data_IF_198764943949
#
_entry.id   IF_198764943949
#
_cell.length_a   1.000
_cell.length_b   1.000
_cell.length_c   1.000
_cell.angle_alpha   90.00
_cell.angle_beta   90.00
_cell.angle_gamma   90.00
#
_symmetry.space_group_name_H-M   'P 1'
#
loop_
_entity.id
_entity.type
_entity.pdbx_description
1 polymer ?
#
# COMPACT_ATOMS: atom_id res chain seq x y z
N UNK A 1 -34.65 19.86 17.90
CA UNK A 1 -34.75 19.04 16.32
C UNK A 1 -32.93 19.03 15.72
N UNK A 2 -32.66 17.68 16.15
CA UNK A 2 -31.09 17.52 15.72
C UNK A 2 -30.93 17.62 13.78
N UNK A 3 -30.10 18.10 13.51
CA UNK A 3 -29.68 18.07 12.05
C UNK A 3 -28.04 19.03 12.45
N UNK A 4 -27.15 17.60 12.15
CA UNK A 4 -25.95 18.01 11.66
C UNK A 4 -26.08 17.22 10.35
N UNK A 5 -25.55 17.96 9.16
CA UNK A 5 -25.08 17.84 7.76
C UNK A 5 -24.09 17.04 7.54
N UNK A 6 -24.58 16.06 7.09
CA UNK A 6 -23.26 15.30 6.03
C UNK A 6 -22.36 16.05 5.65
N UNK A 7 -20.70 16.04 5.81
CA UNK A 7 -19.87 16.73 4.77
C UNK A 7 -19.45 15.69 4.44
N UNK A 8 -19.58 16.10 2.93
CA UNK A 8 -18.78 14.96 1.53
C UNK A 8 -17.19 14.72 1.86
N UNK A 9 -16.45 13.85 1.50
CA UNK A 9 -14.97 13.34 1.94
C UNK A 9 -14.41 14.66 2.01
N UNK A 10 -14.03 15.22 3.17
CA UNK A 10 -12.42 16.41 2.98
C UNK A 10 -11.90 15.54 4.07
N UNK A 11 -10.31 15.11 3.78
CA UNK A 11 -9.43 14.53 4.74
C UNK A 11 -9.08 16.16 5.67
N UNK A 12 -9.86 15.76 7.18
CA UNK A 12 -9.80 16.44 7.72
C UNK A 12 -8.53 16.22 9.19
N UNK A 13 -7.21 16.10 9.05
CA UNK A 13 -5.69 16.27 9.86
C UNK A 13 -6.63 16.05 11.41
N UNK A 14 -7.28 17.24 11.82
CA UNK A 14 -7.75 17.49 13.04
C UNK A 14 -9.29 17.20 13.28
N UNK A 15 -9.61 16.16 12.44
CA UNK A 15 -10.90 15.13 12.77
C UNK A 15 -10.16 14.35 13.78
N UNK A 16 -10.52 14.61 15.16
CA UNK A 16 -10.79 13.79 16.22
C UNK A 16 -11.36 12.33 16.44
N UNK A 17 -11.23 11.82 14.80
CA UNK A 17 -12.27 10.38 14.74
C UNK A 17 -11.56 9.23 14.39
N UNK A 18 -11.72 8.08 14.90
CA UNK A 18 -10.99 6.82 13.74
C UNK A 18 -11.46 6.79 13.00
N UNK A 19 -10.98 6.38 11.52
CA UNK A 19 -11.14 6.47 10.56
C UNK A 19 -10.86 4.69 10.75
N UNK A 20 -11.71 4.08 9.57
CA UNK A 20 -12.31 2.99 8.91
C UNK A 20 -11.93 2.97 7.55
N UNK A 21 -10.51 2.14 7.19
CA UNK A 21 -11.25 1.78 5.77
C UNK A 21 -12.74 1.12 5.43
N UNK A 22 -13.31 0.99 4.49
CA UNK A 22 -14.10 0.27 4.29
C UNK A 22 -13.55 -0.42 2.79
N UNK A 23 -12.93 -1.30 3.11
CA UNK A 23 -11.78 -2.30 1.79
C UNK A 23 -12.37 -3.23 2.23
N UNK A 24 -12.82 -4.16 0.50
CA UNK A 24 -12.80 -6.15 0.77
C UNK A 24 -10.63 -6.36 0.54
N UNK A 25 -10.71 -7.52 1.14
CA UNK A 25 -9.67 -8.28 1.37
C UNK A 25 -9.26 -8.22 -0.50
N UNK A 26 -7.70 -8.70 -0.69
CA UNK A 26 -7.62 -8.98 -1.51
C UNK A 26 -6.08 -9.85 -2.30
N UNK A 27 -5.85 -10.39 -2.74
CA UNK A 27 -4.51 -10.91 -2.70
C UNK A 27 -2.98 -9.93 -3.23
N UNK A 28 -3.38 -8.89 -3.44
CA UNK A 28 -2.44 -8.14 -3.67
C UNK A 28 -2.78 -6.97 -2.92
N UNK A 29 -2.23 -6.10 -2.30
CA UNK A 29 -2.41 -4.89 -1.06
C UNK A 29 -1.30 -4.04 -1.63
N UNK A 30 -1.52 -2.48 -2.26
CA UNK A 30 -0.79 -1.29 -2.42
C UNK A 30 -0.80 -0.65 -1.65
N UNK A 31 -0.03 -0.19 -0.61
CA UNK A 31 0.10 1.37 0.12
C UNK A 31 0.56 2.39 0.02
N UNK A 32 0.36 3.48 -0.64
CA UNK A 32 0.87 4.69 -0.59
C UNK A 32 0.40 5.63 0.04
N UNK A 33 1.35 6.95 -0.40
CA UNK A 33 0.44 8.28 0.08
C UNK A 33 0.36 9.12 -1.46
N UNK A 34 1.09 8.49 -2.25
CA UNK A 34 1.09 9.37 -3.28
C UNK A 34 -0.82 8.97 -4.26
N UNK A 35 -1.41 10.17 -4.34
CA UNK A 35 -2.25 9.85 -5.34
C UNK A 35 -1.97 9.95 -6.75
N UNK A 36 -0.89 10.20 -7.40
CA UNK A 36 -0.54 9.68 -8.46
C UNK A 36 -0.58 8.03 -8.43
N UNK A 37 0.37 7.40 -7.69
CA UNK A 37 0.62 5.90 -7.92
C UNK A 37 -1.14 5.59 -8.09
N UNK A 38 -1.86 6.15 -6.98
CA UNK A 38 -3.40 5.58 -6.90
C UNK A 38 -4.25 5.44 -8.16
N UNK A 39 -4.08 6.60 -8.93
CA UNK A 39 -4.50 6.81 -9.71
C UNK A 39 -3.94 6.53 -11.20
N UNK A 40 -2.48 6.09 -10.96
CA UNK A 40 -1.74 5.13 -12.48
C UNK A 40 -2.01 3.89 -12.15
N UNK A 41 -2.39 3.02 -11.11
CA UNK A 41 -2.81 1.73 -10.52
C UNK A 41 -4.26 1.49 -11.11
N UNK A 42 -5.40 2.66 -10.79
CA UNK A 42 -6.35 2.61 -11.37
C UNK A 42 -6.95 2.27 -12.73
N UNK A 43 -5.77 3.30 -13.71
CA UNK A 43 -5.48 3.03 -15.07
C UNK A 43 -5.03 1.71 -15.35
N UNK A 44 -3.84 1.22 -14.82
CA UNK A 44 -2.74 -0.17 -14.81
C UNK A 44 -4.00 -0.85 -14.91
N UNK A 45 -4.69 -1.37 -13.74
CA UNK A 45 -5.74 -2.55 -13.70
C UNK A 45 -6.90 -2.93 -14.63
N UNK A 46 -7.18 -1.45 -15.52
CA UNK A 46 -8.06 -1.90 -16.60
C UNK A 46 -7.20 -2.34 -17.66
N UNK A 47 -6.13 -2.87 -17.60
CA UNK A 47 -5.07 -3.23 -18.44
C UNK A 47 -5.01 -4.68 -18.53
N UNK A 48 -5.10 -5.21 -17.26
CA UNK A 48 -4.64 -6.37 -16.82
C UNK A 48 -5.69 -7.76 -17.19
N UNK A 49 -5.24 -9.18 -17.51
CA UNK A 49 -5.79 -10.05 -18.15
C UNK A 49 -7.07 -10.11 -16.78
N UNK A 50 -8.43 -10.67 -17.26
CA UNK A 50 -9.60 -10.66 -16.40
C UNK A 50 -8.95 -11.95 -15.54
N UNK A 51 -8.06 -13.30 -15.71
CA UNK A 51 -7.60 -13.58 -14.39
C UNK A 51 -6.59 -13.36 -13.17
N UNK A 52 -6.13 -11.75 -14.37
CA UNK A 52 -5.19 -11.52 -13.13
C UNK A 52 -5.59 -11.39 -11.46
N UNK A 53 -4.62 -11.67 -10.30
CA UNK A 53 -5.39 -11.26 -9.08
C UNK A 53 -6.43 -9.89 -8.59
N UNK A 54 -6.91 -10.10 -7.57
CA UNK A 54 -7.40 -8.54 -7.18
C UNK A 54 -6.31 -7.97 -6.50
N UNK A 55 -6.45 -6.60 -6.87
CA UNK A 55 -5.59 -5.52 -6.34
C UNK A 55 -6.47 -4.05 -5.65
N UNK A 56 -5.90 -4.11 -4.60
CA UNK A 56 -6.60 -3.07 -3.50
C UNK A 56 -5.54 -2.21 -3.41
N UNK A 57 -5.58 -1.00 -3.51
CA UNK A 57 -4.65 0.42 -3.18
C UNK A 57 -5.21 0.95 -1.86
N UNK A 58 -4.75 1.33 -0.48
CA UNK A 58 -4.94 2.44 0.22
C UNK A 58 -4.06 3.43 0.53
N UNK A 59 -4.87 4.64 0.98
CA UNK A 59 -4.18 5.63 0.93
C UNK A 59 -3.17 5.18 2.25
N UNK A 60 -2.34 5.62 2.74
CA UNK A 60 -1.20 6.15 3.17
C UNK A 60 -1.99 7.00 4.69
N UNK A 61 -2.21 8.08 3.84
CA UNK A 61 -2.88 9.61 4.88
C UNK A 61 -4.47 8.78 5.87
N UNK A 62 -4.77 8.05 5.46
CA UNK A 62 -6.10 6.75 6.23
C UNK A 62 -5.93 6.10 6.77
N UNK A 63 -4.38 5.64 7.02
CA UNK A 63 -3.73 4.57 7.97
C UNK A 63 -2.86 5.05 9.29
N UNK A 64 -3.44 6.24 9.73
CA UNK A 64 -2.58 6.99 10.41
C UNK A 64 -2.41 6.28 11.57
N UNK A 65 -3.56 6.17 12.72
CA UNK A 65 -3.68 5.84 13.81
C UNK A 65 -3.44 4.24 13.99
N UNK A 66 -3.29 4.26 15.29
CA UNK A 66 -2.92 2.55 15.54
C UNK A 66 -4.03 1.69 15.58
N UNK A 67 -4.95 2.04 15.92
CA UNK A 67 -6.11 1.51 16.11
C UNK A 67 -6.69 0.57 14.58
N UNK A 68 -6.41 2.15 13.65
CA UNK A 68 -7.11 1.80 12.66
C UNK A 68 -5.86 1.07 11.48
N UNK A 69 -5.07 1.12 12.15
CA UNK A 69 -3.63 0.30 11.30
C UNK A 69 -3.79 -1.03 11.62
N UNK A 70 -3.91 -1.55 12.92
CA UNK A 70 -4.23 -2.69 13.47
C UNK A 70 -5.35 -3.50 12.91
N UNK A 71 -6.78 -2.99 12.66
CA UNK A 71 -8.00 -3.12 12.17
C UNK A 71 -7.61 -3.36 11.15
N UNK A 72 -7.51 -2.61 10.50
CA UNK A 72 -7.13 -2.77 8.80
C UNK A 72 -5.85 -3.85 8.41
N UNK A 73 -5.03 -4.23 9.26
CA UNK A 73 -4.62 -5.20 9.11
C UNK A 73 -4.75 -6.99 9.54
N UNK A 74 -5.19 -6.68 10.26
CA UNK A 74 -6.51 -7.90 10.72
C UNK A 74 -7.67 -8.72 9.80
N UNK A 75 -8.37 -7.26 9.64
CA UNK A 75 -9.51 -7.70 8.44
C UNK A 75 -9.01 -7.78 6.51
N UNK A 76 -8.16 -6.91 6.69
CA UNK A 76 -7.55 -6.77 5.37
C UNK A 76 -6.11 -7.37 5.00
N UNK A 77 -5.35 -7.47 5.40
CA UNK A 77 -3.69 -7.33 5.23
C UNK A 77 -3.53 -9.27 5.45
N UNK A 78 -3.87 -9.70 6.58
CA UNK A 78 -4.02 -11.07 7.07
C UNK A 78 -4.13 -11.87 6.08
N UNK A 79 -5.17 -11.63 5.18
CA UNK A 79 -5.71 -12.31 4.01
C UNK A 79 -4.81 -12.08 2.56
N UNK A 80 -3.83 -11.18 2.55
CA UNK A 80 -2.97 -10.92 1.24
C UNK A 80 -1.88 -11.92 1.06
N UNK A 81 -1.45 -11.94 -0.20
CA UNK A 81 -0.54 -12.95 -0.30
C UNK A 81 0.65 -11.95 -1.22
N UNK A 82 0.54 -10.64 -1.49
CA UNK A 82 2.05 -9.83 -1.61
C UNK A 82 1.44 -8.18 -1.47
N UNK A 83 2.29 -7.72 -0.39
CA UNK A 83 1.94 -6.41 0.52
C UNK A 83 3.07 -5.39 -0.07
N UNK A 84 2.63 -4.00 -0.99
CA UNK A 84 3.89 -3.40 -1.77
C UNK A 84 3.50 -2.24 -0.92
N UNK A 85 4.27 -1.69 0.12
CA UNK A 85 4.74 -0.21 0.39
C UNK A 85 5.36 0.56 -0.04
N UNK A 86 5.01 1.64 -0.26
CA UNK A 86 5.52 2.89 -0.48
C UNK A 86 5.44 4.06 -0.32
N UNK A 87 6.33 4.08 0.58
CA UNK A 87 6.43 5.07 1.78
C UNK A 87 7.73 6.64 1.29
N UNK A 88 6.70 7.41 1.28
CA UNK A 88 7.57 8.89 1.29
C UNK A 88 8.15 9.26 2.40
N UNK A 89 9.24 9.87 2.70
CA UNK A 89 9.98 10.29 4.11
C UNK A 89 10.63 9.33 4.97
N UNK A 90 11.04 8.22 4.47
CA UNK A 90 11.38 7.36 5.07
C UNK A 90 10.54 6.59 6.21
N UNK A 91 11.40 5.29 6.99
CA UNK A 91 10.74 4.49 7.81
C UNK A 91 10.31 5.55 9.31
N UNK A 92 10.90 6.10 9.53
CA UNK A 92 10.27 7.17 10.55
C UNK A 92 8.81 7.86 10.28
N UNK A 93 8.09 8.06 8.95
CA UNK A 93 7.37 8.72 8.46
C UNK A 93 5.39 7.65 9.14
N UNK A 94 6.20 6.34 9.35
CA UNK A 94 4.89 4.98 9.47
C UNK A 94 5.43 4.16 9.94
N UNK A 95 6.19 4.31 10.97
CA UNK A 95 7.23 3.18 11.93
C UNK A 95 6.08 2.30 12.64
N UNK A 96 5.40 2.38 13.08
CA UNK A 96 4.00 1.59 13.77
C UNK A 96 3.09 0.59 12.73
N UNK A 97 3.20 1.28 11.37
CA UNK A 97 2.40 0.30 10.43
C UNK A 97 3.31 -0.48 9.73
N UNK A 98 4.70 0.18 9.92
CA UNK A 98 5.85 -0.91 9.14
C UNK A 98 5.85 -2.50 10.43
N UNK A 99 6.07 -2.16 11.58
CA UNK A 99 6.02 -3.19 12.42
C UNK A 99 5.04 -3.72 12.45
N UNK A 100 4.24 -3.86 12.26
CA UNK A 100 2.23 -4.14 11.83
C UNK A 100 2.66 -4.90 10.60
N UNK A 101 3.19 -4.35 9.53
CA UNK A 101 3.27 -4.98 8.67
C UNK A 101 3.83 -6.25 8.58
N UNK A 102 5.31 -6.17 9.34
CA UNK A 102 6.29 -7.18 9.43
C UNK A 102 6.07 -8.08 10.19
N UNK A 103 4.98 -7.85 11.53
CA UNK A 103 4.66 -9.12 11.91
C UNK A 103 3.59 -9.44 11.27
N UNK A 104 2.70 -9.39 10.90
CA UNK A 104 1.23 -9.40 9.50
C UNK A 104 1.92 -10.55 8.37
N UNK A 105 2.92 -10.02 8.25
CA UNK A 105 3.44 -11.57 6.99
C UNK A 105 4.48 -12.21 7.79
N UNK A 106 5.25 -12.42 8.91
CA UNK A 106 5.17 -13.35 9.68
C UNK A 106 4.54 -14.25 10.23
N UNK A 107 3.22 -13.92 10.07
CA UNK A 107 2.32 -14.86 10.50
C UNK A 107 1.41 -15.41 9.44
N UNK A 108 1.16 -14.36 8.08
CA UNK A 108 0.72 -15.01 7.13
C UNK A 108 1.85 -16.01 6.03
N UNK A 109 2.99 -15.50 5.84
CA UNK A 109 3.40 -15.88 4.98
C UNK A 109 3.89 -15.08 3.23
N UNK A 110 2.47 -14.00 3.91
CA UNK A 110 2.83 -12.93 2.46
C UNK A 110 4.16 -12.61 2.13
N UNK A 111 4.26 -12.01 1.13
CA UNK A 111 5.64 -11.48 0.30
C UNK A 111 5.43 -9.87 0.80
N UNK A 112 6.45 -9.61 1.40
CA UNK A 112 6.36 -7.66 1.72
C UNK A 112 7.37 -7.43 0.87
N UNK A 113 7.32 -5.72 0.23
CA UNK A 113 7.98 -5.19 -0.75
C UNK A 113 7.73 -3.63 0.01
N UNK A 114 8.79 -3.09 0.38
CA UNK A 114 9.53 -2.30 0.93
C UNK A 114 10.13 -1.01 0.27
N UNK A 115 9.50 0.12 -0.41
CA UNK A 115 10.06 0.77 -1.00
C UNK A 115 9.98 2.22 -0.99
N UNK A 116 11.13 2.69 -1.54
CA UNK A 116 10.92 4.63 -1.11
C UNK A 116 9.58 5.01 -2.18
N UNK A 117 9.26 5.67 -2.00
CA UNK A 117 8.25 6.67 -2.66
C UNK A 117 9.09 7.82 -3.31
N UNK A 118 10.29 8.03 -3.41
CA UNK A 118 11.08 8.86 -4.07
C UNK A 118 12.17 8.15 -5.12
N UNK A 119 12.73 9.04 -6.05
CA UNK A 119 13.58 8.22 -6.88
C UNK A 119 15.35 7.98 -5.82
N UNK A 120 15.04 8.36 -5.12
CA UNK A 120 16.32 8.04 -4.56
C UNK A 120 16.30 6.30 -3.68
N UNK A 121 17.49 5.31 -4.13
CA UNK A 121 17.69 4.10 -3.02
C UNK A 121 17.17 4.42 -1.72
N UNK A 122 16.48 3.95 -0.87
CA UNK A 122 16.42 3.98 0.61
C UNK A 122 16.91 2.45 1.09
N UNK A 123 18.16 2.27 1.66
CA UNK A 123 18.66 0.60 1.86
C UNK A 123 17.64 0.40 2.67
N UNK A 124 17.63 1.44 3.97
CA UNK A 124 16.94 1.07 4.85
C UNK A 124 15.62 0.52 5.08
N UNK A 125 15.03 1.77 4.55
CA UNK A 125 13.58 0.76 4.10
C UNK A 125 13.68 -0.68 2.84
N UNK A 126 14.21 -0.46 2.27
CA UNK A 126 14.44 -1.84 1.24
C UNK A 126 14.84 -2.67 2.27
N UNK A 127 15.62 -2.89 3.14
CA UNK A 127 15.69 -4.03 4.17
C UNK A 127 14.48 -4.80 4.93
N UNK A 128 13.47 -3.71 5.19
CA UNK A 128 12.43 -4.40 5.62
C UNK A 128 11.61 -5.55 4.64
N UNK A 129 11.75 -5.66 3.48
CA UNK A 129 11.23 -6.72 2.35
C UNK A 129 11.71 -7.88 2.85
N UNK A 130 10.19 -8.92 2.37
CA UNK A 130 10.43 -10.43 2.63
C UNK A 130 11.18 -10.59 1.53
N UNK A 131 11.35 -10.70 0.17
CA UNK A 131 11.64 -10.73 -0.77
C UNK A 131 13.10 -9.89 -1.95
N UNK A 132 13.75 -11.18 -2.48
CA UNK A 132 14.88 -10.79 -3.14
C UNK A 132 15.55 -9.64 -3.54
N UNK A 133 16.41 -9.18 -3.25
CA UNK A 133 16.90 -7.70 -3.34
C UNK A 133 16.66 -6.95 -4.88
N UNK A 134 16.65 -8.39 -5.73
CA UNK A 134 16.77 -8.23 -7.29
C UNK A 134 14.87 -7.91 -7.28
N UNK A 135 14.04 -8.55 -7.00
CA UNK A 135 12.66 -8.07 -6.86
C UNK A 135 12.35 -7.02 -6.66
N UNK A 136 13.03 -6.88 -5.64
CA UNK A 136 12.79 -5.18 -4.40
C UNK A 136 13.13 -4.12 -5.76
N UNK A 137 14.03 -4.14 -6.22
CA UNK A 137 14.83 -2.86 -7.36
C UNK A 137 14.26 -3.09 -8.44
N UNK A 138 13.70 -4.55 -8.57
CA UNK A 138 13.26 -4.03 -10.51
C UNK A 138 11.95 -4.13 -9.93
N UNK A 139 11.02 -4.04 -9.21
CA UNK A 139 9.62 -3.25 -8.91
C UNK A 139 9.47 -1.85 -8.62
N UNK A 140 10.55 -1.39 -7.65
CA UNK A 140 10.93 0.24 -7.42
C UNK A 140 11.53 0.57 -8.43
N UNK A 141 12.55 0.14 -9.90
CA UNK A 141 12.16 0.79 -11.27
C UNK A 141 10.74 1.41 -11.82
N UNK A 142 10.10 -0.06 -11.95
CA UNK A 142 9.06 -0.09 -12.62
C UNK A 142 8.33 1.46 -12.10
N UNK A 143 8.10 1.37 -10.56
CA UNK A 143 7.19 2.52 -10.01
C UNK A 143 8.26 3.78 -10.03
N UNK A 144 9.07 4.00 -10.31
CA UNK A 144 10.36 5.18 -10.10
C UNK A 144 10.24 5.96 -11.43
N UNK A 145 10.22 4.58 -12.77
CA UNK A 145 9.53 5.86 -13.92
C UNK A 145 8.42 6.04 -14.17
N UNK A 146 7.38 5.47 -13.38
CA UNK A 146 5.98 5.89 -13.36
C UNK A 146 5.68 5.98 -14.99
N UNK A 147 4.11 5.98 -14.65
CA UNK A 147 3.33 5.67 -15.89
C UNK A 147 2.54 4.44 -15.84
N UNK A 148 1.04 3.93 -16.86
CA UNK A 148 0.29 2.62 -16.69
C UNK A 148 0.94 2.02 -16.90
N UNK A 149 1.88 1.68 -18.48
CA UNK A 149 2.72 0.66 -18.94
C UNK A 149 3.66 0.39 -17.84
N UNK A 150 4.40 1.05 -17.14
CA UNK A 150 5.21 0.83 -16.25
C UNK A 150 4.45 -0.03 -14.65
N UNK A 151 3.29 0.52 -14.30
CA UNK A 151 2.19 -0.40 -14.07
C UNK A 151 1.76 -1.78 -13.66
N UNK A 152 1.64 -1.74 -14.66
CA UNK A 152 1.16 -3.02 -15.80
C UNK A 152 2.17 -3.72 -15.61
N UNK A 153 3.45 -3.45 -15.68
CA UNK A 153 4.57 -4.37 -16.02
C UNK A 153 5.20 -4.90 -14.41
N UNK A 154 5.17 -4.23 -13.67
CA UNK A 154 5.19 -3.78 -12.04
C UNK A 154 4.48 -4.92 -11.61
N UNK A 155 3.33 -5.35 -11.76
CA UNK A 155 1.91 -5.48 -11.28
C UNK A 155 2.28 -7.29 -11.65
N UNK A 156 2.26 -7.81 -13.23
CA UNK A 156 2.99 -8.61 -13.90
C UNK A 156 4.22 -9.77 -13.19
N UNK A 157 5.09 -8.84 -13.18
CA UNK A 157 6.56 -9.02 -12.32
C UNK A 157 6.56 -9.16 -10.86
N UNK A 158 5.34 -9.09 -10.07
CA UNK A 158 5.62 -8.95 -8.58
C UNK A 158 4.75 -10.72 -8.94
N UNK A 159 3.69 -11.24 -9.92
CA UNK A 159 3.24 -12.45 -9.30
C UNK A 159 3.52 -13.65 -10.13
N UNK A 160 4.49 -13.37 -10.86
CA UNK A 160 5.66 -14.56 -11.51
C UNK A 160 6.28 -15.35 -11.04
#
# INVERSE_FOLDING_TARGET
MHRIAAMPGGWNPQAEGVIFIEQTPAPIIFLTAADTDIQTLAAATTRLPSEFPAIRVANLLQLQQQLTIDTYAEDILSYSQIIILRLLGGRSYWSYGLEVLQETVAQTGAALVVLPGDNHPDPDLISHSTVSLGVVNQLWRYLTEGGVENFVNALKFIVE
#
